data_IF_286491459920
#
_entry.id   IF_286491459920
#
_cell.length_a   1.000
_cell.length_b   1.000
_cell.length_c   1.000
_cell.angle_alpha   90.00
_cell.angle_beta   90.00
_cell.angle_gamma   90.00
#
_symmetry.space_group_name_H-M   'P 1'
#
loop_
_entity.id
_entity.type
_entity.pdbx_description
1 polymer ?
#
# COMPACT_ATOMS: atom_id res chain seq x y z
N UNK A 1 -9.29 4.48 7.42
CA UNK A 1 -10.55 3.74 7.73
C UNK A 1 -11.91 4.06 8.31
N UNK A 2 -13.00 4.30 8.40
CA UNK A 2 -14.04 4.96 9.35
C UNK A 2 -15.43 4.51 8.18
N UNK A 3 -15.65 3.42 7.46
CA UNK A 3 -16.44 3.89 6.17
C UNK A 3 -17.34 2.45 6.67
N UNK A 4 -16.04 1.31 7.41
CA UNK A 4 -17.28 0.07 7.16
C UNK A 4 -17.34 -0.41 8.98
N UNK A 5 -18.30 -0.53 9.57
CA UNK A 5 -18.40 -1.23 10.96
C UNK A 5 -18.02 -2.92 11.18
N UNK A 6 -17.04 -2.53 11.80
CA UNK A 6 -16.05 -3.94 11.69
C UNK A 6 -14.60 -4.12 11.28
N UNK A 7 -14.29 -3.69 10.54
CA UNK A 7 -12.95 -3.38 10.11
C UNK A 7 -11.92 -2.50 10.87
N UNK A 8 -11.15 -2.98 11.50
CA UNK A 8 -10.75 -2.45 12.13
C UNK A 8 -8.63 -2.30 11.91
N UNK A 9 -8.62 -3.33 11.35
CA UNK A 9 -7.10 -3.26 10.45
C UNK A 9 -7.37 -2.92 8.82
N UNK A 10 -5.25 -2.37 8.77
CA UNK A 10 -5.47 -2.27 7.41
C UNK A 10 -4.11 -3.07 6.64
N UNK A 11 -4.43 -3.85 5.65
CA UNK A 11 -2.96 -4.58 5.24
C UNK A 11 -2.03 -3.78 4.94
N UNK A 12 -0.74 -4.06 4.93
CA UNK A 12 0.66 -3.52 4.41
C UNK A 12 0.72 -4.26 2.88
N UNK A 13 0.11 -2.94 2.02
CA UNK A 13 0.78 -3.27 0.30
C UNK A 13 2.92 -3.58 0.22
N UNK A 14 2.78 -4.56 -0.35
CA UNK A 14 4.19 -4.69 -0.56
C UNK A 14 4.86 -5.84 0.33
N UNK A 15 3.83 -6.36 1.16
CA UNK A 15 4.29 -6.85 2.78
C UNK A 15 3.51 -8.21 1.90
N UNK A 16 4.79 -9.96 2.37
CA UNK A 16 3.94 -10.91 1.76
C UNK A 16 3.49 -10.89 0.32
N UNK A 17 2.57 -11.82 -0.11
CA UNK A 17 1.76 -11.95 -1.58
C UNK A 17 1.58 -10.92 -1.72
N UNK A 18 1.26 -9.42 -1.24
CA UNK A 18 0.64 -8.42 -1.17
C UNK A 18 1.11 -7.24 -1.88
N UNK A 19 1.14 -7.38 -3.33
CA UNK A 19 1.80 -7.02 -4.21
C UNK A 19 1.78 -5.20 -4.21
N UNK A 20 2.68 -4.17 -4.51
CA UNK A 20 2.70 -2.66 -4.35
C UNK A 20 1.89 -1.99 -5.34
N UNK A 21 1.42 -0.72 -5.52
CA UNK A 21 0.83 -0.17 -6.16
C UNK A 21 0.94 0.11 -7.53
N UNK A 22 1.53 -0.23 -8.69
CA UNK A 22 2.39 0.45 -9.99
C UNK A 22 1.70 1.95 -9.81
N UNK A 23 3.49 2.28 -10.68
CA UNK A 23 3.36 4.16 -10.63
C UNK A 23 2.61 4.52 -10.16
N UNK A 24 2.81 4.59 -8.57
CA UNK A 24 2.97 5.43 -7.60
C UNK A 24 3.99 6.10 -7.23
N UNK A 25 3.52 7.35 -7.66
CA UNK A 25 4.93 8.48 -7.51
C UNK A 25 5.04 8.90 -5.98
N UNK A 26 3.93 9.55 -5.10
CA UNK A 26 3.79 10.01 -4.20
C UNK A 26 2.90 9.38 -2.96
N UNK A 27 3.77 9.11 -1.92
CA UNK A 27 3.19 7.98 -0.89
C UNK A 27 3.81 6.46 -0.85
N UNK A 28 4.92 6.04 -1.81
CA UNK A 28 5.09 4.88 -2.30
C UNK A 28 5.57 4.20 -0.69
N UNK A 29 5.96 4.44 0.14
CA UNK A 29 6.14 3.42 1.76
C UNK A 29 4.97 3.05 1.82
N UNK A 30 3.77 3.59 1.80
CA UNK A 30 2.50 3.03 2.17
C UNK A 30 1.87 1.95 1.37
N UNK A 31 1.95 2.16 0.11
CA UNK A 31 1.40 1.19 -1.09
C UNK A 31 2.38 -0.01 -1.45
N UNK A 32 3.90 0.43 -0.49
CA UNK A 32 4.79 -0.85 -1.03
C UNK A 32 5.52 -0.71 -2.91
N UNK A 33 5.46 0.72 -2.98
CA UNK A 33 6.36 1.02 -4.22
C UNK A 33 7.49 1.23 -3.84
N UNK A 34 8.35 0.66 -4.74
CA UNK A 34 10.02 1.12 -4.82
C UNK A 34 10.22 2.34 -5.56
N UNK A 35 11.16 2.99 -4.83
CA UNK A 35 11.49 4.53 -5.64
C UNK A 35 11.91 3.55 -7.31
N UNK A 36 11.34 4.41 -8.22
CA UNK A 36 12.21 4.10 -9.72
C UNK A 36 13.04 4.66 -9.74
N UNK A 37 14.16 3.75 -10.33
CA UNK A 37 15.73 3.88 -10.82
C UNK A 37 15.77 5.02 -11.57
N UNK A 38 15.03 6.21 -11.70
CA UNK A 38 15.27 7.24 -12.61
C UNK A 38 16.84 8.08 -12.55
#
# INVERSE_FOLDING_TARGET
MKDLPGVRYHIIRGALDAAGVQDRKQGRSKYGTKRPKK
#
